data_IF_297666043049
#
_entry.id   IF_297666043049
#
_cell.length_a   1.000
_cell.length_b   1.000
_cell.length_c   1.000
_cell.angle_alpha   90.00
_cell.angle_beta   90.00
_cell.angle_gamma   90.00
#
_symmetry.space_group_name_H-M   'P 1'
#
loop_
_entity.id
_entity.type
_entity.pdbx_description
1 polymer ?
#
# COMPACT_ATOMS: atom_id res chain seq x y z
N UNK A 1 -50.81 36.37 33.41
CA UNK A 1 -49.24 37.00 32.53
C UNK A 1 -48.59 34.87 32.63
N UNK A 2 -47.90 34.64 31.32
CA UNK A 2 -47.54 33.69 30.68
C UNK A 2 -46.21 34.23 31.05
N UNK A 3 -45.33 32.82 31.33
CA UNK A 3 -43.78 33.26 31.58
C UNK A 3 -43.38 31.97 30.61
N UNK A 4 -42.64 31.98 29.81
CA UNK A 4 -42.43 31.39 28.55
C UNK A 4 -41.23 29.96 29.21
N UNK A 5 -41.05 29.17 28.57
CA UNK A 5 -40.06 27.98 29.55
C UNK A 5 -38.34 28.69 29.08
N UNK A 6 -37.87 28.45 29.80
CA UNK A 6 -36.55 28.99 29.71
C UNK A 6 -36.02 27.30 29.04
N UNK A 7 -35.51 27.64 28.06
CA UNK A 7 -35.30 26.21 26.77
C UNK A 7 -33.51 26.51 26.85
N UNK A 8 -32.96 25.84 28.15
CA UNK A 8 -31.33 25.81 28.60
C UNK A 8 -31.53 24.98 26.96
N UNK A 9 -30.57 25.71 26.22
CA UNK A 9 -29.78 25.07 25.02
C UNK A 9 -28.12 24.90 25.71
N UNK A 10 -28.56 23.07 26.28
CA UNK A 10 -26.95 22.36 26.57
C UNK A 10 -26.59 22.31 25.04
N UNK A 11 -25.36 23.25 25.23
CA UNK A 11 -24.52 22.66 23.54
C UNK A 11 -23.68 21.31 24.30
N UNK A 12 -24.18 20.37 23.80
CA UNK A 12 -23.76 18.89 23.45
C UNK A 12 -22.21 18.99 22.49
N UNK A 13 -21.40 19.25 23.54
CA UNK A 13 -19.88 19.22 23.11
C UNK A 13 -19.42 17.74 23.10
N UNK A 14 -20.24 17.14 21.58
CA UNK A 14 -19.30 15.82 21.46
C UNK A 14 -17.94 16.17 20.93
N UNK A 15 -17.22 16.54 22.02
CA UNK A 15 -15.66 16.62 22.02
C UNK A 15 -15.21 14.71 21.96
N UNK A 16 -15.39 13.78 20.56
CA UNK A 16 -15.05 13.42 20.87
C UNK A 16 -13.16 13.61 20.11
N UNK A 17 -12.48 13.17 21.53
CA UNK A 17 -11.14 12.99 21.15
C UNK A 17 -10.95 11.68 20.11
N UNK A 18 -10.40 12.21 18.85
CA UNK A 18 -10.43 11.86 17.86
C UNK A 18 -8.79 11.38 18.39
N UNK A 19 -8.15 10.36 19.51
CA UNK A 19 -6.47 10.13 19.95
C UNK A 19 -6.53 10.00 18.14
N UNK A 20 -5.26 10.14 17.67
CA UNK A 20 -4.52 9.56 15.91
C UNK A 20 -4.32 8.75 16.59
N UNK A 21 -5.18 7.35 16.23
CA UNK A 21 -4.16 5.92 16.70
C UNK A 21 -4.36 5.19 15.54
N UNK A 22 -3.12 4.56 14.95
CA UNK A 22 -2.84 4.05 13.93
C UNK A 22 -2.67 2.22 14.37
N UNK A 23 -2.89 1.43 13.38
CA UNK A 23 -2.83 -0.08 14.12
C UNK A 23 -2.31 -0.68 13.04
N UNK A 24 -0.68 -1.20 12.86
CA UNK A 24 -0.13 -1.96 11.91
C UNK A 24 -0.61 -3.01 11.84
N UNK A 25 -0.84 -3.44 10.51
CA UNK A 25 -1.45 -4.78 10.45
C UNK A 25 -0.51 -5.64 9.70
N UNK A 26 0.08 -6.72 9.58
CA UNK A 26 0.68 -7.59 8.69
C UNK A 26 0.26 -7.83 7.26
N UNK A 27 0.48 -8.12 6.30
CA UNK A 27 -0.04 -8.56 5.27
C UNK A 27 -0.38 -10.02 4.98
N UNK A 28 -1.16 -10.44 4.10
CA UNK A 28 -1.76 -11.96 4.71
C UNK A 28 -0.73 -12.82 3.56
N UNK A 29 0.38 -13.31 4.71
CA UNK A 29 1.62 -14.38 3.37
C UNK A 29 1.15 -15.41 3.89
N UNK A 30 -0.22 -16.25 4.14
CA UNK A 30 -0.79 -17.47 4.18
C UNK A 30 -1.19 -18.03 2.75
N UNK A 31 -1.39 -17.15 1.61
CA UNK A 31 -1.66 -17.24 0.03
C UNK A 31 -0.32 -17.63 -0.55
N UNK A 32 -0.39 -18.84 -1.20
CA UNK A 32 1.10 -18.73 -2.05
C UNK A 32 0.39 -17.92 -3.33
N UNK A 33 1.74 -17.99 -4.28
CA UNK A 33 1.33 -17.28 -5.50
C UNK A 33 1.03 -18.48 -6.38
N UNK A 34 1.43 -19.56 -6.35
CA UNK A 34 1.10 -20.41 -7.05
C UNK A 34 -0.28 -20.61 -7.05
N UNK A 35 -0.84 -20.60 -5.97
CA UNK A 35 -2.71 -21.02 -5.16
C UNK A 35 -3.57 -19.58 -6.08
N UNK A 36 -2.58 -18.03 -6.52
CA UNK A 36 -3.52 -17.01 -7.01
C UNK A 36 -4.30 -17.41 -8.30
N UNK A 37 -5.55 -16.73 -8.73
CA UNK A 37 -6.10 -17.06 -10.28
C UNK A 37 -5.15 -16.08 -10.71
N UNK A 38 -4.89 -15.16 -10.90
CA UNK A 38 -3.86 -14.07 -11.44
C UNK A 38 -2.58 -14.06 -10.92
N UNK A 39 -2.15 -15.06 -11.79
CA UNK A 39 -0.27 -15.36 -11.71
C UNK A 39 0.12 -15.06 -13.23
N UNK A 40 1.72 -15.48 -13.18
CA UNK A 40 2.41 -15.83 -14.13
C UNK A 40 3.39 -16.73 -14.00
N UNK A 41 3.85 -17.78 -14.72
CA UNK A 41 5.10 -18.52 -14.22
C UNK A 41 5.95 -18.11 -15.42
N UNK A 42 7.15 -18.12 -15.15
CA UNK A 42 8.55 -18.35 -16.39
C UNK A 42 9.64 -18.63 -15.35
N UNK A 43 9.97 -20.01 -15.89
CA UNK A 43 11.54 -20.51 -15.74
C UNK A 43 11.63 -21.00 -14.06
N UNK A 44 10.32 -21.57 -13.69
CA UNK A 44 10.03 -22.02 -12.25
C UNK A 44 9.96 -20.79 -11.11
N UNK A 45 9.48 -19.24 -11.75
CA UNK A 45 9.45 -18.14 -10.83
C UNK A 45 7.34 -17.87 -10.91
N UNK A 46 7.02 -17.83 -10.08
CA UNK A 46 5.29 -17.49 -10.09
C UNK A 46 5.17 -16.30 -9.68
N UNK A 47 4.30 -15.32 -10.60
CA UNK A 47 4.49 -13.79 -9.99
C UNK A 47 3.31 -13.49 -9.99
N UNK A 48 2.47 -13.32 -8.73
CA UNK A 48 0.88 -12.99 -8.64
C UNK A 48 1.07 -11.47 -7.96
N UNK A 49 -0.42 -11.13 -8.18
CA UNK A 49 -0.86 -9.62 -7.80
C UNK A 49 -1.67 -9.70 -7.07
N UNK A 50 -2.45 -8.66 -5.97
CA UNK A 50 -3.97 -8.79 -5.46
C UNK A 50 -4.25 -7.33 -5.57
N UNK A 51 -4.81 -6.93 -5.94
CA UNK A 51 -5.70 -4.97 -5.63
C UNK A 51 -6.36 -5.42 -4.26
N UNK A 52 -5.11 -4.30 -3.46
CA UNK A 52 -5.68 -3.44 -2.17
C UNK A 52 -5.95 -2.40 -1.94
N UNK A 53 -6.35 -1.41 -3.24
CA UNK A 53 -6.63 -0.35 -3.19
C UNK A 53 -8.83 -0.17 -2.99
N UNK A 54 -9.37 -1.62 -3.12
CA UNK A 54 -10.41 -1.32 -2.23
C UNK A 54 -10.26 -0.96 -0.91
N UNK A 55 -11.47 0.18 -0.29
CA UNK A 55 -11.42 0.66 0.68
C UNK A 55 -11.41 -0.49 1.95
N UNK A 56 -11.93 -1.42 1.80
CA UNK A 56 -12.07 -2.93 2.89
C UNK A 56 -10.59 -3.23 3.06
N UNK A 57 -9.68 -3.38 2.33
CA UNK A 57 -8.64 -3.62 1.79
C UNK A 57 -7.32 -2.42 2.07
N UNK A 58 -7.81 -1.48 1.87
CA UNK A 58 -6.84 -0.75 2.29
C UNK A 58 -7.01 -0.83 3.82
N UNK A 59 -8.40 -0.04 4.28
CA UNK A 59 -8.32 0.03 5.84
C UNK A 59 -7.60 -1.18 6.63
N UNK A 60 -7.90 -2.47 6.07
CA UNK A 60 -7.52 -3.87 6.86
C UNK A 60 -5.91 -3.85 6.86
N UNK A 61 -5.18 -3.23 5.93
CA UNK A 61 -3.44 -3.30 5.79
C UNK A 61 -3.17 -1.84 6.26
N UNK A 62 -3.67 -0.64 6.04
CA UNK A 62 -3.13 0.02 6.08
C UNK A 62 -3.63 1.28 7.01
N UNK A 63 -4.76 1.37 7.29
CA UNK A 63 -5.68 1.89 8.68
C UNK A 63 -6.24 2.72 7.19
N UNK A 64 -6.19 2.83 6.86
CA UNK A 64 -6.28 4.19 5.87
C UNK A 64 -6.73 3.57 4.02
N UNK A 65 -8.05 4.70 3.73
CA UNK A 65 -8.26 4.23 2.19
C UNK A 65 -7.34 5.25 1.39
N UNK A 66 -6.78 4.85 0.97
CA UNK A 66 -5.10 5.10 0.21
C UNK A 66 -5.73 5.80 -0.86
N UNK A 67 -6.63 5.19 -1.81
CA UNK A 67 -7.20 5.97 -2.94
C UNK A 67 -7.69 7.26 -2.51
N UNK A 68 -8.72 7.72 -1.27
CA UNK A 68 -9.39 8.87 -1.60
C UNK A 68 -7.58 9.80 -1.72
N UNK A 69 -6.20 9.20 -1.51
CA UNK A 69 -5.41 10.29 -1.65
C UNK A 69 -4.56 9.99 -3.05
N UNK A 70 -5.36 9.48 -4.19
CA UNK A 70 -4.47 9.10 -5.06
C UNK A 70 -3.53 8.03 -5.40
N UNK A 71 -3.68 6.88 -4.48
CA UNK A 71 -2.53 6.08 -4.38
C UNK A 71 -3.05 4.87 -4.40
N UNK A 72 -2.95 3.82 -5.17
CA UNK A 72 -2.87 2.64 -5.42
C UNK A 72 -2.10 1.32 -5.12
N UNK A 73 -2.05 0.82 -3.54
CA UNK A 73 -1.80 -0.43 -3.38
C UNK A 73 -2.02 -1.69 -3.85
N UNK A 74 -0.95 -2.28 -4.14
CA UNK A 74 -0.53 -3.29 -5.05
C UNK A 74 0.39 -4.26 -4.19
N UNK A 75 -0.46 -5.89 -3.76
CA UNK A 75 0.59 -6.96 -3.31
C UNK A 75 0.94 -7.64 -4.42
N UNK A 76 2.14 -7.59 -4.14
CA UNK A 76 2.99 -8.60 -5.08
C UNK A 76 3.19 -9.93 -4.18
N UNK A 77 3.30 -11.28 -4.96
CA UNK A 77 3.40 -12.36 -4.11
C UNK A 77 4.40 -12.96 -5.72
N UNK A 78 5.79 -13.56 -4.82
CA UNK A 78 6.83 -13.85 -5.80
C UNK A 78 6.51 -15.55 -5.01
N UNK A 79 6.80 -16.56 -5.84
CA UNK A 79 7.09 -17.83 -5.10
C UNK A 79 8.02 -18.58 -6.40
N UNK A 80 8.99 -19.44 -5.96
CA UNK A 80 9.98 -20.26 -6.10
C UNK A 80 9.26 -21.41 -6.33
N UNK A 81 9.42 -21.99 -7.75
CA UNK A 81 8.75 -23.71 -7.66
C UNK A 81 9.37 -24.27 -6.84
N UNK A 82 9.18 -25.62 -6.53
CA UNK A 82 10.08 -26.12 -5.72
C UNK A 82 11.38 -26.74 -6.12
N UNK A 83 11.38 -27.26 -7.02
CA UNK A 83 12.24 -27.95 -8.02
C UNK A 83 13.34 -26.59 -8.89
N UNK A 84 12.82 -25.14 -8.73
CA UNK A 84 13.82 -24.21 -9.54
C UNK A 84 15.14 -24.09 -8.38
N UNK A 85 15.84 -23.74 -9.01
CA UNK A 85 17.38 -23.40 -8.71
C UNK A 85 17.60 -22.58 -9.03
N UNK A 86 16.88 -21.52 -9.61
CA UNK A 86 16.69 -19.87 -9.91
C UNK A 86 17.12 -19.21 -8.78
N UNK A 87 17.92 -17.99 -9.10
CA UNK A 87 18.18 -16.91 -8.36
C UNK A 87 17.48 -15.57 -9.21
N UNK A 88 17.15 -14.87 -8.91
CA UNK A 88 16.01 -13.57 -9.29
C UNK A 88 15.75 -12.44 -8.51
N UNK A 89 16.24 -11.43 -8.87
CA UNK A 89 16.55 -9.95 -8.57
C UNK A 89 15.34 -9.29 -8.88
N UNK A 90 14.62 -8.71 -8.21
CA UNK A 90 13.34 -8.11 -8.64
C UNK A 90 13.63 -6.58 -7.69
N UNK A 91 13.44 -5.64 -8.22
CA UNK A 91 13.78 -4.21 -8.06
C UNK A 91 11.99 -3.52 -8.30
N UNK A 92 11.93 -2.70 -6.81
CA UNK A 92 10.58 -1.60 -7.31
C UNK A 92 10.42 -0.86 -8.58
N UNK A 93 11.39 0.02 -8.93
CA UNK A 93 11.56 0.51 -9.89
C UNK A 93 11.46 0.15 -11.24
N UNK A 94 11.41 -1.46 -11.34
CA UNK A 94 10.97 -1.96 -12.37
C UNK A 94 9.65 -2.84 -12.43
N UNK A 95 9.03 -2.58 -11.61
CA UNK A 95 7.47 -2.55 -11.16
C UNK A 95 6.72 -1.68 -12.24
N UNK A 96 5.95 -1.66 -12.82
CA UNK A 96 4.40 -0.57 -13.56
C UNK A 96 3.25 -1.01 -12.90
N UNK A 97 2.47 -0.21 -13.08
CA UNK A 97 1.28 -0.47 -13.21
C UNK A 97 0.65 0.25 -14.19
N UNK A 98 0.58 -1.03 -15.18
CA UNK A 98 -0.13 -0.56 -16.44
C UNK A 98 -1.74 0.13 -16.59
N UNK A 99 -2.18 0.58 -17.62
CA UNK A 99 -3.70 0.93 -17.38
C UNK A 99 -3.33 0.06 -19.63
N UNK A 100 -5.01 0.45 -20.21
CA UNK A 100 -5.51 0.01 -20.92
C UNK A 100 -4.78 0.84 -22.32
N UNK A 101 -4.52 2.37 -21.80
CA UNK A 101 -4.57 3.45 -22.52
C UNK A 101 -2.91 3.68 -23.03
N UNK A 102 -2.13 2.33 -22.43
CA UNK A 102 -0.74 2.40 -22.71
C UNK A 102 -0.11 3.17 -21.50
N UNK A 103 -0.99 4.05 -20.31
CA UNK A 103 -0.30 4.92 -19.21
C UNK A 103 0.24 3.80 -18.70
N UNK A 104 1.39 4.21 -18.13
CA UNK A 104 2.28 3.62 -16.97
C UNK A 104 2.56 4.69 -15.79
N UNK A 105 2.13 3.88 -14.88
CA UNK A 105 2.07 4.26 -13.14
C UNK A 105 3.38 4.23 -12.43
N UNK A 106 4.28 5.03 -11.94
CA UNK A 106 5.29 4.95 -11.45
C UNK A 106 5.27 4.21 -10.04
N UNK A 107 5.66 3.42 -9.83
CA UNK A 107 6.03 3.33 -7.96
C UNK A 107 6.82 4.35 -7.17
N UNK A 108 5.56 4.74 -6.13
CA UNK A 108 5.89 5.47 -5.27
C UNK A 108 6.94 5.07 -4.14
N UNK A 109 7.22 5.81 -3.64
CA UNK A 109 8.06 5.18 -2.25
C UNK A 109 7.42 4.64 -0.80
N UNK A 110 6.92 4.41 0.12
CA UNK A 110 6.40 3.93 0.74
C UNK A 110 7.01 5.18 2.23
N UNK A 111 7.97 5.67 2.09
CA UNK A 111 8.07 7.30 2.96
C UNK A 111 7.00 8.42 2.10
N UNK A 112 7.23 8.89 0.58
CA UNK A 112 6.10 9.31 0.17
C UNK A 112 4.82 9.67 0.43
N UNK A 113 4.76 8.06 0.29
CA UNK A 113 3.16 7.72 0.40
C UNK A 113 2.52 7.88 2.00
N UNK A 114 3.59 8.10 3.15
CA UNK A 114 3.46 8.11 4.39
C UNK A 114 3.54 9.29 4.64
N UNK A 115 4.30 10.27 4.34
CA UNK A 115 4.07 11.43 3.58
C UNK A 115 2.62 12.27 3.63
N UNK A 116 2.24 11.56 2.38
CA UNK A 116 0.78 11.89 1.82
C UNK A 116 -0.26 11.74 2.93
N UNK A 117 -0.38 10.72 3.60
CA UNK A 117 -1.54 9.68 4.18
C UNK A 117 -1.27 9.92 5.89
N UNK A 118 -0.37 10.76 6.52
CA UNK A 118 -0.12 11.02 7.53
C UNK A 118 -0.99 12.24 8.05
N UNK A 119 -1.17 12.14 9.31
CA UNK A 119 -1.98 12.90 10.13
C UNK A 119 -1.90 14.45 10.11
N UNK A 120 -2.89 15.49 9.45
CA UNK A 120 -2.53 16.98 9.50
C UNK A 120 -2.46 17.63 11.09
N UNK A 121 -1.42 17.92 11.21
CA UNK A 121 -1.08 18.78 12.75
C UNK A 121 -2.16 19.72 13.18
N UNK A 122 -2.44 20.49 11.62
CA UNK A 122 -3.37 21.65 11.61
C UNK A 122 -4.74 21.41 12.34
N UNK A 123 -5.13 20.56 12.00
CA UNK A 123 -6.88 20.10 12.65
C UNK A 123 -6.72 20.08 14.07
N UNK A 124 -5.50 18.96 14.32
CA UNK A 124 -5.29 19.16 16.02
C UNK A 124 -5.11 20.58 17.10
N UNK A 125 -4.68 21.94 15.92
CA UNK A 125 -4.53 22.96 15.96
C UNK A 125 -5.48 23.85 15.82
N UNK A 126 -6.33 23.22 14.79
CA UNK A 126 -7.81 24.13 15.16
C UNK A 126 -8.72 23.90 16.58
N UNK A 127 -8.84 22.72 16.82
CA UNK A 127 -9.34 22.42 18.00
C UNK A 127 -8.47 22.98 19.35
N UNK A 128 -7.40 23.07 19.25
CA UNK A 128 -6.36 23.81 20.08
C UNK A 128 -6.66 24.92 20.82
N UNK A 129 -7.50 26.09 19.93
CA UNK A 129 -7.83 27.53 20.64
C UNK A 129 -9.14 27.01 21.37
N UNK A 130 -9.75 26.17 21.69
CA UNK A 130 -10.79 26.31 22.48
C UNK A 130 -10.69 25.33 23.57
N UNK A 131 -9.76 24.51 24.05
CA UNK A 131 -9.71 23.65 25.61
C UNK A 131 -8.41 23.11 26.02
N UNK A 132 -8.10 23.80 26.80
CA UNK A 132 -6.66 23.31 27.35
C UNK A 132 -5.34 22.63 26.77
N UNK A 133 -4.34 22.00 27.63
CA UNK A 133 -3.02 22.38 27.29
C UNK A 133 -2.65 21.22 26.28
N UNK A 134 -2.26 21.86 24.97
CA UNK A 134 -1.47 20.74 23.87
C UNK A 134 -0.51 19.85 23.49
N UNK A 135 0.41 20.00 24.95
CA UNK A 135 1.20 18.81 24.52
C UNK A 135 1.06 17.28 24.53
N UNK A 136 0.18 17.15 25.04
CA UNK A 136 -0.13 15.47 25.10
C UNK A 136 -0.72 15.20 23.54
N UNK A 137 -1.25 16.22 22.68
CA UNK A 137 -1.80 15.48 21.20
C UNK A 137 -0.63 15.53 20.34
N UNK A 138 0.04 16.47 20.63
CA UNK A 138 1.42 16.79 19.49
C UNK A 138 1.98 15.40 19.33
N UNK A 139 2.25 14.71 20.81
CA UNK A 139 3.20 13.44 20.60
C UNK A 139 2.61 12.34 20.17
N UNK A 140 1.37 11.78 19.91
CA UNK A 140 0.23 11.64 19.75
C UNK A 140 0.30 11.21 18.30
N UNK A 141 0.43 12.29 18.01
CA UNK A 141 0.56 12.61 16.25
C UNK A 141 1.47 11.77 15.72
N UNK A 142 2.69 12.46 15.87
CA UNK A 142 4.33 12.35 15.76
C UNK A 142 4.59 10.54 15.97
N UNK A 143 3.96 9.57 16.90
CA UNK A 143 3.99 8.55 17.07
C UNK A 143 3.28 8.07 15.80
N UNK A 144 1.91 8.01 16.08
CA UNK A 144 0.99 7.47 14.97
C UNK A 144 1.63 7.69 13.48
N UNK A 145 2.13 9.05 13.55
CA UNK A 145 2.86 9.13 11.93
C UNK A 145 4.19 8.29 11.63
N UNK A 146 5.05 8.07 12.47
CA UNK A 146 6.40 7.31 12.96
C UNK A 146 5.72 6.06 12.69
N UNK A 147 4.55 5.10 13.11
CA UNK A 147 4.25 3.92 13.11
C UNK A 147 3.73 4.09 11.40
N UNK A 148 2.84 4.65 10.93
CA UNK A 148 2.46 4.78 9.64
C UNK A 148 3.93 4.23 8.37
N UNK A 149 5.04 5.33 9.15
CA UNK A 149 5.90 5.29 7.98
C UNK A 149 7.14 3.69 8.34
N UNK A 150 6.95 3.62 9.25
CA UNK A 150 7.90 2.37 9.56
C UNK A 150 6.48 1.01 8.95
N UNK A 151 5.76 0.75 9.51
CA UNK A 151 5.12 -0.18 8.52
C UNK A 151 5.00 -0.34 7.16
N UNK A 152 4.49 1.16 6.72
CA UNK A 152 4.68 1.24 5.07
C UNK A 152 5.72 0.69 4.37
N UNK A 153 6.74 1.16 5.41
CA UNK A 153 8.33 0.61 4.72
C UNK A 153 8.86 -0.59 4.81
N UNK A 154 8.14 -1.57 6.02
CA UNK A 154 8.32 -2.89 6.27
C UNK A 154 7.67 -3.70 5.56
N UNK A 155 6.25 -3.29 5.15
CA UNK A 155 5.45 -3.78 3.92
C UNK A 155 5.68 -3.87 2.29
N UNK A 156 6.88 -3.08 2.15
CA UNK A 156 7.72 -2.52 0.79
C UNK A 156 8.71 -3.18 0.93
N UNK A 157 9.29 -3.07 -0.24
CA UNK A 157 10.58 -3.23 -0.57
C UNK A 157 11.26 -2.61 -1.79
N UNK A 158 12.37 -2.38 -1.76
CA UNK A 158 13.39 -1.65 -2.80
C UNK A 158 13.95 -2.42 -3.40
N UNK A 159 14.50 -3.38 -2.98
CA UNK A 159 14.36 -5.05 -3.75
C UNK A 159 15.02 -6.04 -2.92
N UNK A 160 14.64 -7.67 -4.21
CA UNK A 160 14.35 -8.62 -3.20
C UNK A 160 15.34 -9.63 -4.17
N UNK A 161 15.42 -10.58 -3.47
CA UNK A 161 16.61 -11.41 -4.25
C UNK A 161 16.25 -13.05 -3.77
N UNK A 162 15.08 -13.85 -4.40
CA UNK A 162 14.47 -14.71 -4.41
C UNK A 162 15.48 -15.84 -4.77
N UNK A 163 15.64 -16.76 -4.07
CA UNK A 163 16.37 -17.82 -4.01
C UNK A 163 15.78 -19.49 -3.70
N UNK A 164 16.36 -20.43 -3.09
CA UNK A 164 15.80 -21.29 -2.77
C UNK A 164 15.75 -21.63 -1.61
N UNK A 165 16.78 -20.49 -0.78
CA UNK A 165 16.46 -20.87 0.91
C UNK A 165 15.27 -19.58 1.47
N UNK A 166 14.68 -18.95 0.28
CA UNK A 166 13.48 -17.82 0.21
C UNK A 166 12.71 -18.13 -0.68
N UNK A 167 11.98 -18.96 -0.94
CA UNK A 167 10.89 -19.52 -2.13
C UNK A 167 10.26 -18.87 -2.32
N UNK A 168 9.80 -17.82 -1.20
CA UNK A 168 8.29 -17.14 -1.40
C UNK A 168 8.67 -15.69 -0.72
N UNK A 169 7.80 -14.65 -1.23
CA UNK A 169 8.11 -13.13 -0.87
C UNK A 169 7.11 -12.44 -0.94
N UNK A 170 6.06 -11.61 -0.09
CA UNK A 170 5.53 -10.80 -0.49
C UNK A 170 5.27 -8.97 -0.08
N UNK A 171 5.37 -8.62 -0.69
CA UNK A 171 5.09 -6.73 -0.32
C UNK A 171 4.32 -5.85 -1.07
N UNK A 172 3.68 -5.23 -0.42
CA UNK A 172 2.98 -4.08 -1.00
C UNK A 172 4.11 -2.84 -1.86
N UNK A 173 3.32 -2.89 -3.18
CA UNK A 173 3.62 -1.88 -4.60
C UNK A 173 2.68 -0.99 -4.42
N UNK A 174 2.95 0.58 -4.11
CA UNK A 174 2.26 1.71 -4.31
C UNK A 174 2.37 2.94 -5.41
N UNK A 175 1.40 2.97 -6.36
CA UNK A 175 1.43 3.22 -7.43
C UNK A 175 0.78 4.86 -7.01
N UNK A 176 1.29 5.80 -7.49
CA UNK A 176 0.28 6.91 -7.66
C UNK A 176 -0.39 7.27 -9.02
N UNK A 177 -1.54 7.85 -8.79
CA UNK A 177 -2.52 8.15 -10.07
C UNK A 177 -2.32 9.58 -10.29
N UNK A 178 -2.61 9.96 -11.28
CA UNK A 178 -2.34 11.06 -11.90
C UNK A 178 -3.96 12.15 -11.70
N UNK A 179 -3.73 13.37 -11.09
CA UNK A 179 -4.10 14.44 -10.61
C UNK A 179 -5.94 14.09 -11.73
N UNK A 180 -5.37 14.42 -12.92
CA UNK A 180 -6.19 14.27 -14.00
C UNK A 180 -7.02 12.94 -14.15
N UNK A 181 -6.60 11.61 -13.93
CA UNK A 181 -7.46 10.92 -13.73
C UNK A 181 -8.11 10.02 -13.04
N UNK A 182 -7.36 10.47 -11.87
CA UNK A 182 -8.31 10.36 -10.55
C UNK A 182 -9.79 9.25 -10.50
N UNK A 183 -10.78 10.12 -11.04
CA UNK A 183 -12.12 10.05 -10.86
C UNK A 183 -12.59 9.24 -12.24
N UNK A 184 -11.82 8.19 -13.20
CA UNK A 184 -11.82 7.77 -14.10
C UNK A 184 -11.28 6.66 -13.45
N UNK A 185 -9.80 6.60 -12.83
CA UNK A 185 -9.15 5.09 -12.81
C UNK A 185 -10.21 3.91 -12.45
N UNK A 186 -9.65 3.10 -12.73
CA UNK A 186 -10.35 1.37 -12.18
C UNK A 186 -9.15 0.37 -12.50
N UNK A 187 -9.24 -0.44 -11.48
CA UNK A 187 -8.50 -1.59 -11.52
C UNK A 187 -9.04 -2.53 -12.85
N UNK A 188 -10.30 -2.44 -13.39
CA UNK A 188 -10.75 -3.74 -14.12
C UNK A 188 -9.74 -4.03 -15.12
N UNK A 189 -9.30 -2.82 -16.22
CA UNK A 189 -8.68 -2.82 -17.09
C UNK A 189 -6.76 -2.38 -16.83
N UNK A 190 -6.51 -2.61 -15.63
CA UNK A 190 -5.19 -2.43 -15.18
C UNK A 190 -4.30 -4.05 -15.12
N UNK A 191 -3.28 -3.61 -15.07
CA UNK A 191 -2.07 -4.86 -15.38
C UNK A 191 -0.95 -4.66 -14.12
N UNK A 192 -0.45 -5.59 -14.19
CA UNK A 192 0.94 -4.81 -13.51
C UNK A 192 2.39 -5.81 -14.62
N UNK A 193 3.16 -5.11 -14.53
CA UNK A 193 4.18 -5.47 -15.52
C UNK A 193 5.64 -5.27 -14.57
N UNK A 194 5.72 -6.61 -13.99
CA UNK A 194 7.09 -6.76 -13.59
C UNK A 194 8.02 -7.31 -14.16
N UNK A 195 9.59 -6.87 -14.18
CA UNK A 195 10.85 -6.54 -14.49
C UNK A 195 11.85 -7.65 -13.68
N UNK A 196 11.60 -9.19 -13.88
CA UNK A 196 12.88 -10.00 -13.40
C UNK A 196 14.16 -10.10 -13.75
N UNK A 197 15.02 -10.00 -12.86
CA UNK A 197 15.98 -10.27 -13.39
C UNK A 197 16.45 -12.46 -12.96
N UNK A 198 17.05 -13.01 -13.53
CA UNK A 198 17.28 -13.98 -13.57
C UNK A 198 19.10 -13.94 -13.46
N UNK A 199 19.88 -14.56 -12.35
CA UNK A 199 21.16 -14.30 -12.71
C UNK A 199 21.68 -15.31 -13.21
N UNK A 200 22.76 -15.77 -14.13
CA UNK A 200 22.66 -16.58 -15.01
C UNK A 200 23.65 -18.03 -13.68
N UNK A 201 23.69 -19.25 -14.60
CA UNK A 201 24.05 -19.87 -13.91
C UNK A 201 25.43 -20.66 -14.68
N UNK A 202 26.22 -20.76 -14.05
CA UNK A 202 27.63 -21.33 -14.39
C UNK A 202 28.48 -19.89 -15.65
N UNK A 203 28.50 -20.29 -16.75
CA UNK A 203 29.12 -19.46 -18.00
C UNK A 203 27.60 -18.78 -18.41
N UNK A 204 26.36 -19.06 -18.09
CA UNK A 204 24.85 -18.54 -18.82
C UNK A 204 25.07 -17.46 -18.62
N UNK A 205 24.57 -16.13 -19.76
CA UNK A 205 24.52 -14.92 -18.81
C UNK A 205 22.59 -14.59 -18.39
N UNK A 206 23.08 -13.87 -17.46
CA UNK A 206 21.71 -12.91 -17.02
C UNK A 206 20.72 -12.77 -18.13
N UNK A 207 19.15 -13.31 -17.31
CA UNK A 207 18.24 -12.83 -18.69
C UNK A 207 17.24 -11.87 -17.58
N UNK A 208 16.77 -11.16 -18.35
CA UNK A 208 15.11 -10.01 -18.11
C UNK A 208 13.71 -11.25 -18.28
N UNK A 209 12.97 -11.40 -17.51
CA UNK A 209 11.93 -11.68 -17.82
C UNK A 209 10.74 -10.79 -16.99
N UNK A 210 9.53 -10.63 -18.16
CA UNK A 210 8.91 -10.05 -17.98
C UNK A 210 7.51 -10.64 -17.48
N UNK A 211 6.75 -10.25 -16.90
CA UNK A 211 5.31 -10.55 -15.82
C UNK A 211 4.32 -9.62 -16.21
N UNK A 212 3.76 -9.77 -17.18
CA UNK A 212 2.32 -9.05 -17.54
C UNK A 212 1.08 -9.94 -16.32
N UNK A 213 0.83 -9.20 -15.35
CA UNK A 213 -0.40 -9.73 -14.45
C UNK A 213 -2.07 -8.99 -14.81
N UNK A 214 -2.48 -9.32 -15.10
CA UNK A 214 -3.67 -8.53 -15.01
C UNK A 214 -4.21 -9.41 -13.78
N UNK A 215 -5.62 -7.86 -13.32
CA UNK A 215 -6.41 -8.47 -12.18
C UNK A 215 -8.04 -8.92 -12.88
N UNK A 216 -8.30 -9.78 -11.94
CA UNK A 216 -9.55 -10.10 -12.27
C UNK A 216 -10.27 -10.66 -13.35
N UNK A 217 -9.02 -11.76 -14.33
CA UNK A 217 -9.44 -12.41 -15.60
C UNK A 217 -10.75 -13.56 -14.74
#
# INVERSE_FOLDING_TARGET
>A
MRFPPALILLPVLITAPGCASYSARALDTRQAASSIVEQKEAEGLYVAVKNLSQPRESLRYFDRDLRAYGIVPVLLLLELDRESQGVFDVRREDIFLCLRDGTRLETMDPGDVAEEVQFSHIRSVFGFFLIFPGFFVASSVSGANEEIEADYQQKSVKSIRINPNMRSFHSAIFFRVPAEQESTFTMEDAFVEAKVYKQGQGSSPGKCLEFPVHFGR
#
